data_IF_402140805916
#
_entry.id   IF_402140805916
#
_cell.length_a   1.000
_cell.length_b   1.000
_cell.length_c   1.000
_cell.angle_alpha   90.00
_cell.angle_beta   90.00
_cell.angle_gamma   90.00
#
_symmetry.space_group_name_H-M   'P 1'
#
loop_
_entity.id
_entity.type
_entity.pdbx_description
1 polymer ?
#
# COMPACT_ATOMS: atom_id res chain seq x y z
N UNK A 1 17.85 -4.83 -17.06
CA UNK A 1 17.04 -3.79 -15.93
C UNK A 1 16.42 -2.71 -16.57
N UNK A 2 16.33 -2.77 -18.21
CA UNK A 2 15.46 -1.84 -18.76
C UNK A 2 13.90 -2.14 -18.64
N UNK A 3 13.61 -3.08 -17.95
CA UNK A 3 12.29 -2.87 -18.18
C UNK A 3 11.63 -3.14 -17.12
N UNK A 4 11.95 -2.67 -16.19
CA UNK A 4 11.36 -2.05 -14.41
C UNK A 4 10.61 -1.06 -15.10
N UNK A 5 12.08 -0.14 -15.37
CA UNK A 5 11.65 1.74 -15.58
C UNK A 5 10.91 1.83 -16.50
N UNK A 6 10.81 0.69 -17.71
CA UNK A 6 9.86 0.68 -18.94
C UNK A 6 8.07 0.41 -18.45
N UNK A 7 8.10 -0.64 -17.17
CA UNK A 7 6.87 -1.04 -16.63
C UNK A 7 5.98 0.13 -15.60
N UNK A 8 7.32 0.56 -15.13
CA UNK A 8 6.89 1.73 -14.03
C UNK A 8 6.58 3.01 -14.50
N UNK A 9 6.82 3.59 -15.22
CA UNK A 9 6.16 4.95 -15.48
C UNK A 9 6.00 5.08 -17.32
N UNK A 10 5.92 4.19 -18.10
CA UNK A 10 5.85 3.78 -19.29
C UNK A 10 4.06 3.58 -19.65
N UNK A 11 3.67 5.05 -19.35
CA UNK A 11 2.35 4.86 -20.51
C UNK A 11 2.46 4.55 -22.05
N UNK A 12 1.47 4.03 -22.63
CA UNK A 12 2.00 3.61 -24.23
C UNK A 12 0.95 4.22 -24.88
N UNK A 13 1.92 5.26 -25.46
CA UNK A 13 0.98 6.25 -26.46
C UNK A 13 0.33 5.42 -27.26
N UNK A 14 -0.58 4.90 -27.97
CA UNK A 14 -0.86 4.00 -28.85
C UNK A 14 -0.83 4.87 -30.02
N UNK A 15 -0.04 3.34 -30.97
CA UNK A 15 -0.05 3.48 -32.31
C UNK A 15 -1.32 3.25 -32.77
N UNK A 16 -1.96 3.46 -33.85
CA UNK A 16 -3.75 3.07 -33.68
C UNK A 16 -4.01 2.07 -34.66
N UNK A 17 -2.83 1.26 -35.27
CA UNK A 17 -3.06 0.32 -35.68
C UNK A 17 -2.70 -0.63 -36.05
N UNK A 18 -3.02 -1.43 -34.40
CA UNK A 18 -2.72 -2.97 -33.76
C UNK A 18 -3.83 -3.50 -33.00
N UNK A 19 -5.25 -2.95 -33.22
CA UNK A 19 -6.57 -3.32 -32.50
C UNK A 19 -6.90 -4.40 -32.56
N UNK A 20 -5.82 -5.80 -33.43
CA UNK A 20 -6.74 -7.01 -33.64
C UNK A 20 -5.74 -7.89 -33.06
N UNK A 21 -5.34 -8.22 -31.87
CA UNK A 21 -5.12 -9.67 -31.16
C UNK A 21 -5.21 -10.41 -29.87
N UNK A 22 -6.28 -10.49 -29.71
CA UNK A 22 -6.83 -11.14 -28.43
C UNK A 22 -6.02 -10.63 -27.11
N UNK A 23 -6.95 -10.23 -26.32
CA UNK A 23 -7.13 -10.40 -24.75
C UNK A 23 -5.91 -11.16 -24.01
N UNK A 24 -4.92 -9.78 -23.81
CA UNK A 24 -4.13 -9.76 -23.14
C UNK A 24 -4.40 -7.85 -22.47
N UNK A 25 -4.95 -7.23 -21.88
CA UNK A 25 -4.82 -6.40 -21.84
C UNK A 25 -3.31 -5.96 -20.92
N UNK A 26 -3.08 -4.96 -21.49
CA UNK A 26 -1.71 -4.21 -21.30
C UNK A 26 -1.68 -3.87 -19.80
N UNK A 27 -1.66 -4.17 -18.92
CA UNK A 27 -1.75 -3.63 -17.36
C UNK A 27 -1.03 -2.43 -17.54
N UNK A 28 -1.50 -1.52 -17.75
CA UNK A 28 -0.89 0.00 -17.54
C UNK A 28 0.35 0.00 -16.75
N UNK A 29 1.23 0.98 -16.86
CA UNK A 29 2.45 1.26 -15.54
C UNK A 29 1.88 1.26 -14.21
N UNK A 30 2.49 0.53 -13.75
CA UNK A 30 2.75 0.39 -12.34
C UNK A 30 2.63 1.38 -11.39
N UNK A 31 2.85 2.40 -11.32
CA UNK A 31 3.02 3.94 -11.08
C UNK A 31 1.56 4.22 -11.04
N UNK A 32 0.95 4.59 -11.73
CA UNK A 32 -0.58 5.29 -11.72
C UNK A 32 -1.48 4.07 -11.37
N UNK A 33 -1.63 2.85 -11.54
CA UNK A 33 -1.99 2.02 -10.82
C UNK A 33 -1.96 1.65 -9.24
N UNK A 34 -0.65 1.78 -8.52
CA UNK A 34 -0.97 1.91 -7.44
C UNK A 34 -1.41 3.17 -6.78
N UNK A 35 -0.86 4.58 -7.00
CA UNK A 35 -1.47 5.29 -6.79
C UNK A 35 -2.89 5.86 -6.99
N UNK A 36 -3.91 4.89 -7.98
CA UNK A 36 -5.04 4.41 -7.98
C UNK A 36 -5.57 4.02 -6.83
N UNK A 37 -5.06 2.70 -6.31
CA UNK A 37 -4.90 1.54 -5.63
C UNK A 37 -4.69 2.94 -4.00
N UNK A 38 -4.13 3.46 -3.63
CA UNK A 38 -3.71 4.33 -2.59
C UNK A 38 -5.04 5.06 -2.65
N UNK A 39 -5.72 5.90 -3.50
CA UNK A 39 -6.45 6.76 -3.37
C UNK A 39 -7.82 5.93 -3.07
N UNK A 40 -7.99 5.13 -3.63
CA UNK A 40 -9.16 4.45 -3.53
C UNK A 40 -8.86 3.89 -1.46
N UNK A 41 -7.84 3.26 -1.34
CA UNK A 41 -7.97 2.70 -0.25
C UNK A 41 -8.13 4.23 0.98
N UNK A 42 -7.57 5.45 0.38
CA UNK A 42 -7.34 6.30 1.42
C UNK A 42 -9.61 6.81 1.20
N UNK A 43 -10.45 6.83 0.34
CA UNK A 43 -11.75 6.76 0.86
C UNK A 43 -12.22 5.96 1.16
N UNK A 44 -11.89 4.58 1.00
CA UNK A 44 -12.47 3.44 2.10
C UNK A 44 -12.30 3.74 3.92
N UNK A 45 -11.20 4.14 3.73
CA UNK A 45 -10.66 4.44 5.40
C UNK A 45 -11.70 5.71 5.59
N UNK A 46 -11.68 6.67 4.94
CA UNK A 46 -11.96 8.01 5.83
C UNK A 46 -14.03 7.46 6.02
N UNK A 47 -14.38 6.53 4.87
CA UNK A 47 -15.54 6.06 5.07
C UNK A 47 -16.05 5.03 6.61
N UNK A 48 -15.16 4.48 6.52
CA UNK A 48 -14.94 3.59 8.07
C UNK A 48 -14.85 4.27 9.29
N UNK A 49 -14.03 5.44 9.16
CA UNK A 49 -14.14 6.02 10.14
C UNK A 49 -15.31 7.07 10.17
N UNK A 50 -15.94 7.37 9.58
CA UNK A 50 -17.74 7.74 9.60
C UNK A 50 -18.44 6.91 10.27
N UNK A 51 -18.59 5.78 9.19
CA UNK A 51 -19.39 4.93 9.94
C UNK A 51 -18.40 4.26 11.57
N UNK A 52 -17.67 3.96 11.89
CA UNK A 52 -17.03 4.72 13.31
C UNK A 52 -17.44 5.08 14.22
N UNK A 53 -17.76 6.10 13.90
CA UNK A 53 -17.94 7.63 14.69
C UNK A 53 -19.91 7.34 14.63
N UNK A 54 -20.64 7.20 13.70
CA UNK A 54 -22.04 6.57 14.11
C UNK A 54 -22.37 5.84 14.70
N UNK A 55 -21.64 4.29 14.59
CA UNK A 55 -21.86 3.43 15.60
C UNK A 55 -21.45 3.94 17.02
N UNK A 56 -20.10 4.47 17.35
CA UNK A 56 -20.19 4.79 18.47
C UNK A 56 -21.40 5.81 18.98
N UNK A 57 -21.71 7.31 18.67
CA UNK A 57 -23.12 7.87 19.23
C UNK A 57 -24.57 6.97 18.95
N UNK A 58 -24.46 5.65 18.26
CA UNK A 58 -25.43 4.79 18.39
C UNK A 58 -25.33 3.77 19.76
N UNK A 59 -24.13 3.71 19.91
CA UNK A 59 -23.74 2.96 21.50
C UNK A 59 -24.43 3.93 22.39
N UNK A 60 -24.28 4.88 22.42
CA UNK A 60 -24.50 6.18 23.44
C UNK A 60 -25.90 6.50 23.82
N UNK A 61 -26.69 6.15 22.32
CA UNK A 61 -27.62 6.71 22.38
C UNK A 61 -28.52 4.71 23.42
N UNK A 62 -28.35 3.99 22.60
CA UNK A 62 -29.13 2.23 23.22
C UNK A 62 -28.95 2.84 24.83
N UNK A 63 -27.08 2.89 24.90
CA UNK A 63 -27.04 2.56 26.55
C UNK A 63 -27.53 3.87 27.53
N UNK A 64 -28.25 5.21 26.37
CA UNK A 64 -28.77 5.75 27.77
C UNK A 64 -30.39 4.98 28.14
N UNK A 65 -30.86 4.67 26.58
CA UNK A 65 -32.47 4.16 26.61
C UNK A 65 -32.06 2.94 27.71
N UNK A 66 -31.30 2.06 27.64
CA UNK A 66 -31.17 1.15 28.64
C UNK A 66 -31.04 1.63 30.07
N UNK A 67 -30.20 2.87 30.23
CA UNK A 67 -30.78 3.28 31.94
C UNK A 67 -32.16 3.40 32.11
N UNK A 68 -33.00 4.22 30.77
CA UNK A 68 -33.92 5.08 31.43
C UNK A 68 -35.02 3.31 31.21
N UNK A 69 -34.81 2.51 30.74
CA UNK A 69 -35.97 1.32 30.79
C UNK A 69 -35.25 0.63 31.90
N UNK A 70 -34.57 0.80 32.31
CA UNK A 70 -34.17 0.14 33.70
C UNK A 70 -34.44 1.13 35.21
N UNK A 71 -34.42 2.79 34.85
CA UNK A 71 -35.31 3.38 36.01
C UNK A 71 -36.96 3.26 35.90
N UNK A 72 -37.51 2.67 34.74
CA UNK A 72 -39.34 2.60 34.53
C UNK A 72 -39.30 1.34 34.57
N UNK A 73 -38.43 0.17 35.35
CA UNK A 73 -38.66 -1.04 35.39
C UNK A 73 -39.14 -1.91 34.35
N UNK A 74 -38.72 -1.53 33.17
CA UNK A 74 -39.05 -2.47 32.34
C UNK A 74 -38.19 -3.13 31.09
N UNK A 75 -37.92 -4.52 31.95
CA UNK A 75 -36.75 -5.64 32.34
C UNK A 75 -36.48 -5.79 30.30
N UNK A 76 -38.15 -6.17 29.59
CA UNK A 76 -37.87 -6.53 28.46
C UNK A 76 -37.41 -5.40 27.41
N UNK A 77 -37.80 -4.22 27.64
CA UNK A 77 -37.22 -2.88 26.67
C UNK A 77 -35.27 -3.22 26.84
N UNK A 78 -35.32 -2.97 28.35
CA UNK A 78 -34.23 -3.11 28.94
C UNK A 78 -33.13 -4.73 28.24
N UNK A 79 -33.48 -5.55 28.32
CA UNK A 79 -32.53 -6.88 27.62
C UNK A 79 -33.05 -6.91 26.60
N UNK A 80 -33.69 -6.38 25.42
CA UNK A 80 -33.56 -6.26 24.10
C UNK A 80 -32.39 -4.90 23.95
N UNK A 81 -32.61 -3.97 24.03
CA UNK A 81 -31.43 -2.92 24.14
C UNK A 81 -30.82 -3.10 24.20
N UNK A 82 -29.94 -4.05 25.19
CA UNK A 82 -28.38 -4.24 25.55
C UNK A 82 -27.93 -5.53 24.44
N UNK A 83 -28.80 -6.25 24.09
CA UNK A 83 -28.46 -7.10 23.09
C UNK A 83 -28.06 -6.42 21.73
N UNK A 84 -28.87 -5.12 21.08
CA UNK A 84 -28.37 -4.76 20.58
C UNK A 84 -27.21 -3.75 20.69
N UNK A 85 -26.93 -3.18 21.45
CA UNK A 85 -25.93 -2.48 22.17
C UNK A 85 -24.21 -3.34 22.00
N UNK A 86 -24.67 -4.42 22.30
CA UNK A 86 -24.13 -5.53 22.08
C UNK A 86 -23.20 -6.17 20.39
N UNK A 87 -24.45 -6.01 19.79
CA UNK A 87 -24.48 -6.14 18.59
C UNK A 87 -23.55 -4.64 17.82
N UNK A 88 -23.87 -3.79 17.88
CA UNK A 88 -23.14 -2.60 17.54
C UNK A 88 -21.53 -2.46 18.51
N UNK A 89 -21.12 -2.99 19.32
CA UNK A 89 -20.36 -2.91 19.46
C UNK A 89 -19.00 -4.20 18.82
N UNK A 90 -19.94 -5.43 18.98
CA UNK A 90 -19.17 -6.22 17.73
C UNK A 90 -18.53 -6.34 16.48
N UNK A 91 -20.12 -4.89 15.77
CA UNK A 91 -20.22 -4.37 14.26
C UNK A 91 -18.63 -3.41 14.65
N UNK A 92 -18.23 -2.81 15.73
CA UNK A 92 -17.66 -1.57 15.78
C UNK A 92 -16.18 -2.42 15.70
N UNK A 93 -15.92 -3.12 16.53
CA UNK A 93 -14.46 -4.19 16.58
C UNK A 93 -13.97 -4.63 15.19
N UNK A 94 -15.09 -5.04 14.06
CA UNK A 94 -14.90 -5.61 12.99
C UNK A 94 -14.21 -4.57 12.49
N UNK A 95 -15.38 -3.28 12.17
CA UNK A 95 -14.87 -2.67 11.34
C UNK A 95 -13.94 -1.41 11.78
N UNK A 96 -13.37 -1.29 12.96
CA UNK A 96 -12.22 -1.21 13.57
C UNK A 96 -10.98 -1.50 12.64
N UNK A 97 -11.16 -3.11 13.22
CA UNK A 97 -10.01 -4.24 12.42
C UNK A 97 -9.53 -3.94 11.20
N UNK A 98 -10.83 -4.06 10.21
CA UNK A 98 -10.60 -3.49 8.58
C UNK A 98 -10.36 -2.17 8.14
N UNK A 99 -10.41 -1.12 9.10
CA UNK A 99 -9.79 0.11 9.01
C UNK A 99 -8.36 0.05 9.09
N UNK A 100 -7.98 -0.30 10.36
CA UNK A 100 -6.23 -0.45 10.59
C UNK A 100 -5.48 -1.46 9.30
N UNK A 101 -6.50 -2.81 8.98
CA UNK A 101 -6.00 -3.40 8.18
C UNK A 101 -6.02 -2.44 6.53
N UNK A 102 -6.54 -1.80 6.33
CA UNK A 102 -6.45 -1.33 4.85
C UNK A 102 -5.91 0.00 5.06
N UNK A 103 -5.33 0.69 5.70
CA UNK A 103 -4.91 1.67 6.36
C UNK A 103 -3.02 1.07 6.55
N UNK A 104 -3.17 -0.29 6.66
CA UNK A 104 -1.72 -1.00 6.66
C UNK A 104 -1.39 -1.30 4.99
N UNK A 105 -2.13 -1.67 4.29
CA UNK A 105 -2.02 -1.82 2.49
C UNK A 105 -1.81 -0.73 2.31
N UNK A 106 -2.55 0.28 2.67
CA UNK A 106 -1.89 1.59 1.97
C UNK A 106 -0.89 2.39 1.99
N UNK A 107 -0.20 2.13 3.55
CA UNK A 107 0.95 3.08 3.80
C UNK A 107 2.09 1.54 3.07
N UNK A 108 2.01 0.50 3.11
CA UNK A 108 2.98 -0.04 2.16
C UNK A 108 2.56 0.30 0.46
N UNK A 109 1.83 -0.10 -0.04
CA UNK A 109 1.27 0.60 -1.19
C UNK A 109 2.02 2.10 -1.65
N UNK A 110 2.19 3.09 -1.06
CA UNK A 110 2.88 4.18 -0.54
C UNK A 110 4.18 4.18 0.01
N UNK A 111 4.84 3.21 0.51
CA UNK A 111 6.24 2.71 0.56
C UNK A 111 7.01 2.39 -1.34
N UNK A 112 5.98 1.39 -1.30
CA UNK A 112 6.17 0.68 -2.98
C UNK A 112 6.35 1.84 -3.90
N UNK A 113 5.62 2.64 -4.00
CA UNK A 113 5.80 3.91 -4.40
C UNK A 113 6.82 4.77 -4.50
N UNK A 114 6.98 5.13 -3.53
CA UNK A 114 8.50 5.91 -3.09
C UNK A 114 9.49 5.02 -3.42
N UNK A 115 9.48 3.90 -3.55
CA UNK A 115 10.81 2.91 -3.65
C UNK A 115 10.82 2.93 -4.99
N UNK A 116 9.88 2.82 -6.07
CA UNK A 116 9.58 3.26 -7.47
C UNK A 116 10.25 3.94 -8.05
N UNK A 117 10.18 5.09 -7.25
CA UNK A 117 10.57 6.34 -7.66
C UNK A 117 12.09 6.55 -7.37
N UNK A 118 12.27 6.47 -6.13
CA UNK A 118 13.55 6.31 -6.03
C UNK A 118 14.74 5.24 -6.92
N UNK A 119 13.80 3.78 -7.44
CA UNK A 119 14.70 2.91 -8.65
C UNK A 119 14.85 3.89 -9.88
N UNK A 120 14.25 4.24 -10.01
CA UNK A 120 13.81 5.50 -11.57
C UNK A 120 14.73 6.30 -11.41
N UNK A 121 15.73 7.02 -10.23
CA UNK A 121 16.02 7.93 -10.04
C UNK A 121 18.11 7.29 -10.02
N UNK A 122 17.84 6.44 -9.92
CA UNK A 122 19.51 5.32 -9.24
C UNK A 122 19.73 4.37 -9.89
N UNK A 123 18.73 4.25 -10.88
CA UNK A 123 19.04 3.19 -12.15
C UNK A 123 19.93 3.96 -13.11
N UNK A 124 19.81 5.01 -13.83
CA UNK A 124 21.26 5.73 -14.40
C UNK A 124 22.53 5.45 -13.97
N UNK A 125 22.79 5.88 -12.51
CA UNK A 125 23.74 5.88 -12.43
C UNK A 125 24.46 4.61 -11.83
N UNK A 126 23.52 3.68 -11.59
CA UNK A 126 24.30 2.29 -12.15
C UNK A 126 24.37 1.77 -13.07
N UNK A 127 23.70 2.28 -13.90
CA UNK A 127 24.30 1.41 -14.97
C UNK A 127 25.30 2.54 -16.20
N UNK A 128 25.42 4.08 -15.58
CA UNK A 128 27.14 4.15 -15.59
C UNK A 128 27.96 3.70 -15.07
N UNK A 129 28.05 3.29 -13.37
CA UNK A 129 28.89 2.37 -13.43
C UNK A 129 29.06 1.41 -13.75
N UNK A 130 28.22 0.63 -14.02
CA UNK A 130 28.42 -0.94 -14.62
C UNK A 130 29.05 -0.19 -16.23
N UNK A 131 28.99 0.39 -17.08
CA UNK A 131 29.88 0.67 -18.29
C UNK A 131 30.61 1.54 -17.96
N UNK A 132 31.28 1.85 -17.03
CA UNK A 132 32.59 2.25 -16.63
C UNK A 132 33.82 1.56 -15.76
N UNK A 133 33.23 -0.22 -15.51
CA UNK A 133 33.94 -0.85 -15.09
C UNK A 133 34.81 -1.60 -15.89
N UNK A 134 34.65 -1.95 -17.40
CA UNK A 134 35.72 -2.48 -18.21
C UNK A 134 36.81 -1.75 -18.23
N UNK A 135 36.53 -0.41 -18.29
CA UNK A 135 37.62 1.04 -18.28
C UNK A 135 38.53 1.15 -17.23
N UNK A 136 37.86 0.86 -16.29
CA UNK A 136 38.80 0.59 -15.14
C UNK A 136 39.54 -0.50 -14.55
N UNK A 137 38.98 -1.13 -15.06
CA UNK A 137 39.77 -3.06 -14.89
C UNK A 137 41.15 -2.36 -15.89
N UNK A 138 40.73 -2.13 -16.95
CA UNK A 138 42.04 -1.62 -17.78
C UNK A 138 43.15 -0.89 -17.63
N UNK A 139 42.88 0.60 -16.99
CA UNK A 139 43.50 1.30 -16.55
C UNK A 139 44.04 2.00 -14.81
N UNK A 140 43.10 1.27 -13.97
CA UNK A 140 43.06 1.13 -12.87
C UNK A 140 42.74 0.05 -12.32
N UNK A 141 43.65 -1.39 -12.03
CA UNK A 141 42.90 -2.55 -11.62
C UNK A 141 42.67 -2.19 -10.20
N UNK A 142 42.87 -1.65 -9.47
CA UNK A 142 42.90 -1.29 -7.49
C UNK A 142 41.06 -0.44 -7.78
N UNK A 143 40.77 0.52 -8.40
CA UNK A 143 39.53 0.47 -9.00
C UNK A 143 38.01 -0.20 -9.01
N UNK A 144 39.07 -1.47 -9.71
CA UNK A 144 37.88 -2.34 -10.41
C UNK A 144 37.25 -2.88 -9.01
N UNK A 145 37.78 -3.36 -7.90
CA UNK A 145 37.34 -3.87 -7.11
C UNK A 145 36.70 -3.42 -5.95
N UNK A 146 36.80 -1.40 -6.07
CA UNK A 146 35.55 -1.18 -5.22
C UNK A 146 34.51 -0.50 -5.74
N UNK A 147 34.63 -0.28 -7.06
CA UNK A 147 33.25 -0.61 -7.94
C UNK A 147 32.52 -1.43 -8.01
N UNK A 148 33.12 -2.71 -8.01
CA UNK A 148 32.49 -4.04 -7.96
C UNK A 148 31.36 -4.17 -6.74
N UNK A 149 32.38 -3.66 -5.46
CA UNK A 149 31.83 -3.65 -4.15
C UNK A 149 30.72 -3.17 -4.18
N UNK A 150 31.17 -1.21 -4.81
CA UNK A 150 29.48 -0.71 -5.00
C UNK A 150 28.29 -1.05 -5.73
N UNK A 151 29.52 -1.64 -7.01
CA UNK A 151 27.47 -2.35 -7.73
C UNK A 151 27.00 -3.40 -6.56
N UNK A 152 27.84 -3.92 -6.43
CA UNK A 152 27.23 -5.17 -5.34
C UNK A 152 26.33 -4.54 -4.28
N UNK A 153 26.53 -3.62 -3.20
CA UNK A 153 26.05 -2.88 -2.02
C UNK A 153 24.19 -2.37 -3.10
N UNK A 154 24.91 -1.71 -4.43
CA UNK A 154 23.34 -1.19 -4.64
C UNK A 154 22.41 -1.97 -5.28
N UNK A 155 22.78 -3.31 -5.82
CA UNK A 155 22.04 -4.38 -5.98
C UNK A 155 21.49 -4.84 -4.77
N UNK A 156 22.40 -5.17 -3.82
CA UNK A 156 21.58 -5.95 -2.68
C UNK A 156 20.83 -4.61 -1.87
N UNK A 157 21.06 -3.33 -1.65
CA UNK A 157 19.90 -2.57 -1.63
C UNK A 157 18.60 -2.76 -2.31
N UNK A 158 18.71 -2.98 -3.24
CA UNK A 158 17.49 -2.96 -4.60
C UNK A 158 16.87 -4.25 -4.40
N UNK A 159 17.40 -5.02 -4.75
CA UNK A 159 16.84 -6.72 -3.87
C UNK A 159 16.30 -6.84 -2.53
N UNK A 160 17.24 -6.13 -1.52
CA UNK A 160 16.35 -5.91 -0.02
C UNK A 160 15.69 -5.11 -0.21
N UNK A 161 14.99 -4.12 -0.66
CA UNK A 161 14.12 -2.97 -0.32
C UNK A 161 13.14 -3.46 -1.13
N UNK A 162 12.97 -4.50 -2.00
CA UNK A 162 12.13 -5.57 -3.11
C UNK A 162 11.22 -6.99 -2.10
N UNK A 163 12.32 -7.43 -1.13
CA UNK A 163 12.42 -8.57 -1.02
C UNK A 163 11.59 -8.70 0.43
N UNK A 164 10.91 -7.75 0.89
CA UNK A 164 10.23 -7.03 1.75
C UNK A 164 10.84 -8.26 3.33
N UNK A 165 11.73 -8.43 3.80
CA UNK A 165 12.56 -9.29 5.29
C UNK A 165 12.34 -8.02 5.98
N UNK A 166 12.14 -6.76 5.63
CA UNK A 166 12.12 -5.90 6.45
C UNK A 166 10.86 -5.54 7.21
N UNK A 167 10.00 -5.99 6.76
CA UNK A 167 8.39 -5.97 7.29
C UNK A 167 7.83 -6.89 7.98
N UNK A 168 8.42 -7.40 8.76
CA UNK A 168 7.65 -8.81 9.86
C UNK A 168 8.36 -8.33 11.07
N UNK A 169 6.82 -6.99 11.35
CA UNK A 169 6.95 -6.51 13.02
C UNK A 169 5.20 -6.73 13.62
#
# INVERSE_FOLDING_TARGET
>A
MTSFEKSWAHREVKSMTEKIRDTVKPQGALKPRIQTAVNKLQVQTSKMDAMLTNLHQRDQQLFDRIVTAMQSHDTQASRVLSSELAEVRKVSRVLGNTRNSIEQVQLRLTTIHDLGDAMVAIGPAMATMKSLKPTMSKFMPEADSELNSMTETLNGLMTDSLSGDSFEV
#
